data_IF_926861366709
#
_entry.id   IF_926861366709
#
_cell.length_a   1.000
_cell.length_b   1.000
_cell.length_c   1.000
_cell.angle_alpha   90.00
_cell.angle_beta   90.00
_cell.angle_gamma   90.00
#
_symmetry.space_group_name_H-M   'P 1'
#
loop_
_entity.id
_entity.type
_entity.pdbx_description
1 polymer ?
#
# COMPACT_ATOMS: atom_id res chain seq x y z
N UNK A 1 -2.41 -0.62 -4.37
CA UNK A 1 -1.71 -1.06 -5.24
C UNK A 1 -0.40 -1.72 -4.62
N UNK A 2 -0.46 -3.01 -3.38
CA UNK A 2 0.37 -4.06 -3.40
C UNK A 2 0.72 -4.85 -4.35
N UNK A 3 -0.62 -5.54 -4.73
CA UNK A 3 -0.30 -6.83 -5.37
C UNK A 3 -0.67 -6.33 -6.87
N UNK A 4 -0.85 -5.05 -7.70
CA UNK A 4 -0.12 -4.56 -8.68
C UNK A 4 1.05 -4.42 -8.77
N UNK A 5 1.82 -4.07 -7.86
CA UNK A 5 3.28 -4.12 -7.89
C UNK A 5 4.50 -5.13 -7.40
N UNK A 6 3.84 -5.98 -6.78
CA UNK A 6 4.79 -7.10 -6.20
C UNK A 6 4.33 -8.50 -6.82
N UNK A 7 3.20 -8.56 -7.08
CA UNK A 7 2.29 -10.08 -6.95
C UNK A 7 3.54 -11.13 -8.93
N UNK A 8 3.29 -9.67 -9.08
CA UNK A 8 4.03 -10.28 -10.40
C UNK A 8 5.69 -10.83 -10.55
N UNK A 9 5.99 -9.99 -9.52
CA UNK A 9 7.68 -10.77 -9.13
C UNK A 9 7.62 -12.06 -8.47
N UNK A 10 6.67 -12.69 -7.98
CA UNK A 10 6.61 -14.08 -7.44
C UNK A 10 6.00 -14.73 -8.79
N UNK A 11 4.80 -14.81 -8.81
CA UNK A 11 3.57 -15.29 -10.00
C UNK A 11 4.19 -15.45 -11.67
N UNK A 12 5.62 -14.54 -11.98
CA UNK A 12 5.83 -14.44 -13.06
C UNK A 12 6.76 -13.56 -13.76
N UNK A 13 7.75 -14.07 -12.56
CA UNK A 13 9.37 -13.78 -12.75
C UNK A 13 10.11 -14.39 -14.03
N UNK A 14 8.98 -15.76 -14.82
CA UNK A 14 10.02 -15.78 -15.60
C UNK A 14 8.90 -15.75 -16.94
N UNK A 15 7.98 -15.12 -17.25
CA UNK A 15 6.74 -14.70 -18.38
C UNK A 15 7.20 -13.22 -18.77
N UNK A 16 6.84 -13.39 -19.96
CA UNK A 16 7.71 -11.75 -20.21
C UNK A 16 7.19 -10.86 -19.90
N UNK A 17 8.15 -9.50 -19.79
CA UNK A 17 7.27 -8.32 -18.99
C UNK A 17 6.34 -7.99 -19.59
N UNK A 18 5.66 -7.65 -20.50
CA UNK A 18 4.56 -7.16 -21.53
C UNK A 18 3.17 -8.06 -20.19
N UNK A 19 3.31 -9.41 -20.17
CA UNK A 19 2.08 -10.08 -19.31
C UNK A 19 2.20 -9.65 -18.21
N UNK A 20 3.30 -9.37 -17.63
CA UNK A 20 3.28 -8.91 -16.41
C UNK A 20 2.49 -7.24 -16.12
N UNK A 21 2.88 -6.68 -17.18
CA UNK A 21 2.60 -4.79 -17.08
C UNK A 21 1.34 -5.04 -17.33
N UNK A 22 0.37 -6.04 -18.59
CA UNK A 22 -0.97 -5.81 -18.97
C UNK A 22 -1.73 -6.31 -17.62
N UNK A 23 -1.32 -7.73 -16.78
CA UNK A 23 -1.46 -8.21 -15.59
C UNK A 23 -2.11 -7.43 -14.02
N UNK A 24 -0.77 -6.65 -13.92
CA UNK A 24 -0.46 -5.44 -13.35
C UNK A 24 -1.31 -4.44 -13.61
N UNK A 25 -1.61 -3.80 -14.92
CA UNK A 25 -2.91 -2.77 -15.13
C UNK A 25 -4.36 -3.61 -14.61
N UNK A 26 -4.43 -4.64 -15.01
CA UNK A 26 -5.74 -4.82 -14.44
C UNK A 26 -5.90 -4.64 -12.93
N UNK A 27 -5.02 -5.62 -12.99
CA UNK A 27 -5.35 -5.27 -10.87
C UNK A 27 -4.81 -4.22 -10.38
N UNK A 28 -4.74 -2.87 -11.00
CA UNK A 28 -4.19 -1.53 -10.53
C UNK A 28 -5.56 -0.83 -10.94
N UNK A 29 -6.20 -1.27 -11.83
CA UNK A 29 -7.27 -0.49 -12.03
C UNK A 29 -8.67 -1.09 -11.27
N UNK A 30 -8.59 -1.94 -10.76
CA UNK A 30 -9.70 -2.51 -9.62
C UNK A 30 -9.09 -1.53 -7.95
N UNK A 31 -7.94 -1.92 -7.67
CA UNK A 31 -7.40 -1.29 -6.11
C UNK A 31 -7.40 0.62 -6.67
N UNK A 32 -7.68 1.32 -8.09
CA UNK A 32 -7.86 2.43 -8.06
C UNK A 32 -9.24 2.84 -8.17
N UNK A 33 -10.14 2.13 -8.49
CA UNK A 33 -11.33 1.76 -8.55
C UNK A 33 -11.94 2.22 -6.85
N UNK A 34 -11.77 1.19 -6.14
CA UNK A 34 -11.53 1.54 -4.56
C UNK A 34 -10.82 2.92 -3.84
N UNK A 35 -9.91 3.13 -4.18
CA UNK A 35 -9.30 4.33 -3.57
C UNK A 35 -9.32 5.44 -4.30
N UNK A 36 -10.18 5.90 -5.24
CA UNK A 36 -10.20 7.20 -5.49
C UNK A 36 -12.05 7.51 -4.74
N UNK A 37 -12.83 7.01 -4.77
CA UNK A 37 -13.62 7.27 -3.87
C UNK A 37 -14.11 6.97 -2.77
N UNK A 38 -12.63 6.39 -2.08
CA UNK A 38 -12.66 6.24 -0.44
C UNK A 38 -11.87 7.49 -0.32
N UNK A 39 -10.59 7.95 -1.23
CA UNK A 39 -10.14 9.65 -0.67
C UNK A 39 -10.94 10.64 -0.84
N UNK A 40 -12.14 10.49 -1.87
CA UNK A 40 -12.93 11.04 -1.99
C UNK A 40 -13.90 11.75 -0.45
N UNK A 41 -14.50 10.74 -0.08
CA UNK A 41 -15.34 10.31 1.16
C UNK A 41 -14.26 11.07 2.05
N UNK A 42 -12.74 10.56 2.53
CA UNK A 42 -12.02 10.68 3.38
C UNK A 42 -11.88 12.33 3.06
N UNK A 43 -11.70 12.87 2.01
CA UNK A 43 -11.49 14.43 2.02
C UNK A 43 -13.00 15.55 2.68
N UNK A 44 -13.76 14.93 2.75
CA UNK A 44 -15.02 15.61 3.38
C UNK A 44 -14.49 15.69 4.84
N UNK A 45 -13.67 14.89 5.67
CA UNK A 45 -13.93 14.70 7.01
C UNK A 45 -11.97 14.85 7.76
N UNK A 46 -11.58 14.92 6.55
CA UNK A 46 -9.80 14.75 6.91
C UNK A 46 -9.03 16.21 5.67
N UNK A 47 -8.05 16.81 5.96
CA UNK A 47 -7.26 17.84 5.00
C UNK A 47 -6.66 16.66 4.24
N UNK A 48 -6.06 16.98 3.45
CA UNK A 48 -4.99 16.24 1.85
C UNK A 48 -4.01 15.62 2.52
N UNK A 49 -3.08 16.28 3.67
CA UNK A 49 -2.24 16.11 4.50
C UNK A 49 -2.24 14.76 5.43
N UNK A 50 -3.58 14.95 6.02
CA UNK A 50 -4.09 13.81 6.57
C UNK A 50 -4.57 12.32 6.16
N UNK A 51 -4.92 12.81 4.96
CA UNK A 51 -5.33 11.47 3.97
C UNK A 51 -4.33 10.95 3.43
N UNK A 52 -3.35 11.58 3.13
CA UNK A 52 -1.74 11.21 2.29
C UNK A 52 -1.13 10.18 3.45
N UNK A 53 -1.16 10.93 4.98
CA UNK A 53 -0.31 9.55 6.26
C UNK A 53 -1.36 8.79 6.64
N UNK A 54 -2.78 8.75 6.93
CA UNK A 54 -3.54 7.49 6.74
C UNK A 54 -3.27 6.30 5.57
N UNK A 55 -3.05 7.10 4.26
CA UNK A 55 -2.93 6.17 2.81
C UNK A 55 -1.52 5.66 3.64
N UNK A 56 -0.38 6.14 4.14
CA UNK A 56 0.67 5.39 4.06
C UNK A 56 0.79 4.36 5.40
N UNK A 57 0.49 4.74 6.23
CA UNK A 57 -0.93 4.01 7.34
C UNK A 57 -0.80 2.56 6.76
N UNK A 58 -2.16 2.67 6.16
CA UNK A 58 -3.15 1.65 5.41
C UNK A 58 -2.05 0.66 4.32
N UNK A 59 -0.92 1.22 3.70
CA UNK A 59 -0.08 0.98 2.69
C UNK A 59 0.99 -0.07 3.73
N UNK A 60 1.38 0.34 4.62
CA UNK A 60 2.35 -0.11 5.54
C UNK A 60 1.86 -1.73 6.39
N UNK A 61 0.41 -1.26 7.03
CA UNK A 61 -0.12 -2.19 7.72
C UNK A 61 -1.19 -3.60 6.41
N UNK A 62 -0.97 -3.08 4.91
CA UNK A 62 -1.74 -4.14 4.27
C UNK A 62 -0.02 -4.61 3.82
N UNK A 63 1.13 -3.93 3.19
CA UNK A 63 1.87 -4.38 3.23
C UNK A 63 2.61 -5.76 3.56
N UNK A 64 2.78 -5.26 4.93
CA UNK A 64 3.64 -6.38 6.06
C UNK A 64 2.90 -7.77 6.21
N UNK A 65 1.53 -8.00 6.37
CA UNK A 65 1.08 -9.47 6.05
C UNK A 65 1.16 -10.00 4.69
N UNK A 66 1.09 -8.90 3.53
CA UNK A 66 1.68 -9.33 2.06
C UNK A 66 2.72 -9.78 1.73
N UNK A 67 3.90 -9.17 2.47
CA UNK A 67 5.14 -9.38 2.59
C UNK A 67 5.50 -10.72 2.88
N UNK A 68 4.76 -10.98 3.99
CA UNK A 68 4.78 -12.36 5.10
C UNK A 68 4.60 -14.01 4.40
N UNK A 69 3.08 -13.33 4.75
CA UNK A 69 2.38 -13.86 3.64
C UNK A 69 2.52 -14.80 2.34
N UNK A 70 2.37 -14.02 1.41
CA UNK A 70 2.29 -13.95 0.23
C UNK A 70 3.77 -13.84 -0.41
N UNK A 71 5.20 -13.44 -0.05
CA UNK A 71 6.30 -12.94 -0.94
C UNK A 71 7.02 -14.46 -0.08
N UNK A 72 6.47 -14.40 1.38
CA UNK A 72 7.54 -15.24 1.99
C UNK A 72 8.79 -14.90 2.42
N UNK A 73 8.50 -13.41 2.70
CA UNK A 73 9.36 -12.89 3.33
C UNK A 73 9.82 -12.98 4.80
N UNK A 74 11.01 -13.06 5.29
CA UNK A 74 10.99 -13.56 6.88
C UNK A 74 10.52 -11.90 7.68
N UNK A 75 10.06 -11.91 8.46
CA UNK A 75 9.46 -11.08 9.49
C UNK A 75 10.55 -10.32 10.31
N UNK A 76 10.76 -8.88 9.81
CA UNK A 76 11.67 -7.95 9.70
C UNK A 76 11.06 -6.73 10.86
N UNK A 77 11.76 -6.57 12.34
CA UNK A 77 11.78 -5.95 12.93
C UNK A 77 11.97 -4.58 12.24
N UNK A 78 12.47 -4.17 11.27
CA UNK A 78 12.25 -2.99 10.60
C UNK A 78 10.53 -2.28 10.24
N UNK A 79 9.86 -3.45 9.48
CA UNK A 79 8.83 -3.39 9.53
C UNK A 79 7.93 -2.30 10.95
N UNK A 80 8.12 -2.86 11.84
CA UNK A 80 7.61 -2.31 13.44
C UNK A 80 8.06 -0.82 13.50
N UNK A 81 9.67 -0.63 13.21
CA UNK A 81 10.42 0.65 13.49
C UNK A 81 9.31 1.55 12.48
N UNK A 82 9.18 1.11 11.18
CA UNK A 82 8.60 1.49 10.09
C UNK A 82 7.53 2.47 10.36
N UNK A 83 7.06 1.57 10.69
CA UNK A 83 5.45 1.40 11.48
C UNK A 83 5.45 2.38 12.63
N UNK A 84 6.12 2.66 13.97
CA UNK A 84 6.10 3.65 14.88
C UNK A 84 6.91 5.14 14.26
N UNK A 85 7.53 5.18 13.17
CA UNK A 85 7.86 5.95 12.51
C UNK A 85 6.62 6.89 11.88
N UNK A 86 5.83 5.88 11.28
CA UNK A 86 4.52 6.30 10.65
C UNK A 86 3.60 6.70 12.16
N UNK A 87 3.48 6.35 13.37
CA UNK A 87 2.65 6.80 14.21
C UNK A 87 3.20 8.34 14.50
N UNK A 88 4.05 8.91 14.92
CA UNK A 88 4.98 9.77 14.92
C UNK A 88 4.14 11.11 13.84
N UNK A 89 4.59 10.24 12.44
CA UNK A 89 3.65 11.24 11.48
C UNK A 89 2.26 11.63 11.45
N UNK A 90 1.73 10.37 12.38
CA UNK A 90 -0.09 10.52 12.23
C UNK A 90 -0.13 11.54 13.70
N UNK A 91 0.83 11.68 14.84
CA UNK A 91 0.78 12.28 15.73
C UNK A 91 1.26 13.91 15.27
N UNK A 92 1.85 14.36 14.81
CA UNK A 92 2.57 15.29 14.22
C UNK A 92 1.36 16.12 12.93
N UNK A 93 0.75 15.04 11.92
CA UNK A 93 0.00 15.53 11.34
C UNK A 93 -1.67 15.49 11.42
N UNK A 94 -1.78 14.94 12.63
CA UNK A 94 -3.64 15.40 13.34
C UNK A 94 -3.49 16.26 14.58
N UNK A 95 -1.78 16.37 15.07
CA UNK A 95 -2.15 17.65 16.27
C UNK A 95 -2.80 18.97 15.57
N UNK A 96 -3.66 19.11 16.22
CA UNK A 96 -4.50 20.36 15.69
C UNK A 96 -5.64 20.60 16.29
#
# INVERSE_FOLDING_TARGET
MTFAWYAHLKDMAAKPWYIAALASWGIALFEYLLQVPANRIGFTVYDLAQLKILQEVITLSVFVPFAIFYMGQPFKWDFVWAGLCLMGAVYFMFRG
#
